data_IF_241139966320
#
_entry.id   IF_241139966320
#
_cell.length_a   1.000
_cell.length_b   1.000
_cell.length_c   1.000
_cell.angle_alpha   90.00
_cell.angle_beta   90.00
_cell.angle_gamma   90.00
#
_symmetry.space_group_name_H-M   'P 1'
#
loop_
_entity.id
_entity.type
_entity.pdbx_description
1 polymer ?
#
# COMPACT_ATOMS: atom_id res chain seq x y z
N UNK A 1 25.21 5.18 -5.21
CA UNK A 1 24.10 4.58 -6.09
C UNK A 1 24.12 3.60 -4.66
N UNK A 2 24.68 2.70 -3.62
CA UNK A 2 24.89 2.12 -2.62
C UNK A 2 23.73 2.82 -1.34
N UNK A 3 24.63 3.78 -0.97
CA UNK A 3 23.99 4.46 -0.26
C UNK A 3 22.59 5.00 0.21
N UNK A 4 22.25 5.32 -1.70
CA UNK A 4 21.15 5.71 -1.68
C UNK A 4 20.15 4.63 -1.26
N UNK A 5 20.37 3.45 -2.23
CA UNK A 5 19.43 2.32 -1.00
C UNK A 5 19.55 2.44 0.11
N UNK A 6 20.37 2.45 0.79
CA UNK A 6 20.44 2.24 2.26
C UNK A 6 19.13 3.20 3.09
N UNK A 7 19.10 4.26 2.73
CA UNK A 7 18.60 5.38 2.89
C UNK A 7 17.00 4.91 2.61
N UNK A 8 16.77 4.68 1.79
CA UNK A 8 15.80 4.08 0.85
C UNK A 8 14.84 2.79 2.23
N UNK A 9 16.13 2.03 2.31
CA UNK A 9 15.77 1.04 3.90
C UNK A 9 15.53 1.69 5.48
N UNK A 10 15.86 3.03 5.30
CA UNK A 10 15.80 3.53 6.32
C UNK A 10 14.05 4.54 6.38
N UNK A 11 13.54 4.59 5.86
CA UNK A 11 12.75 4.88 5.30
C UNK A 11 11.30 4.09 4.79
N UNK A 12 11.58 2.68 5.33
CA UNK A 12 10.88 1.52 5.43
C UNK A 12 9.30 1.74 6.02
N UNK A 13 9.74 2.59 7.04
CA UNK A 13 8.35 2.71 7.78
C UNK A 13 7.39 4.01 6.88
N UNK A 14 8.08 4.50 6.73
CA UNK A 14 7.34 5.76 5.44
C UNK A 14 6.90 5.19 4.17
N UNK A 15 7.38 4.34 3.86
CA UNK A 15 6.59 3.60 2.72
C UNK A 15 5.77 3.13 3.14
N UNK A 16 5.79 2.08 4.36
CA UNK A 16 4.71 1.30 4.60
C UNK A 16 3.56 2.27 5.08
N UNK A 17 3.29 3.51 5.69
CA UNK A 17 2.66 4.26 5.86
C UNK A 17 1.98 4.49 4.30
N UNK A 18 2.55 5.01 3.45
CA UNK A 18 2.14 5.75 2.27
C UNK A 18 1.33 4.46 1.24
N UNK A 19 1.91 3.37 1.29
CA UNK A 19 1.10 2.45 0.95
C UNK A 19 -0.21 1.98 1.50
N UNK A 20 -0.07 1.78 3.14
CA UNK A 20 -1.65 1.91 3.60
C UNK A 20 -2.53 2.32 3.46
N UNK A 21 -2.43 3.95 3.42
CA UNK A 21 -2.85 5.13 2.93
C UNK A 21 -3.45 5.18 1.91
N UNK A 22 -2.87 4.77 0.95
CA UNK A 22 -3.42 4.52 -0.70
C UNK A 22 -4.08 3.68 -0.82
N UNK A 23 -4.02 2.42 -0.26
CA UNK A 23 -4.69 1.36 -0.05
C UNK A 23 -6.29 1.75 0.65
N UNK A 24 -5.81 2.16 1.91
CA UNK A 24 -7.16 2.98 2.91
C UNK A 24 -8.02 3.64 1.64
N UNK A 25 -7.68 4.93 1.06
CA UNK A 25 -8.02 5.43 0.29
C UNK A 25 -8.98 4.64 -0.96
N UNK A 26 -8.31 3.58 -1.54
CA UNK A 26 -8.59 2.92 -2.86
C UNK A 26 -10.21 2.18 -2.63
N UNK A 27 -10.12 2.21 -0.93
CA UNK A 27 -11.66 0.85 -0.72
C UNK A 27 -12.75 2.28 -0.50
N UNK A 28 -12.55 3.25 -0.80
CA UNK A 28 -13.86 4.23 -1.16
C UNK A 28 -13.74 3.96 -2.99
N UNK A 29 -13.32 3.57 -3.38
CA UNK A 29 -13.17 3.48 -5.13
C UNK A 29 -13.66 1.92 -5.68
N UNK A 30 -13.58 1.56 -4.82
CA UNK A 30 -14.20 -0.02 -5.19
C UNK A 30 -15.92 -0.05 -5.46
N UNK A 31 -16.73 0.56 -5.01
CA UNK A 31 -18.12 0.53 -5.43
C UNK A 31 -18.06 0.67 -6.59
N UNK A 32 -17.64 1.65 -7.64
CA UNK A 32 -17.64 1.33 -8.80
C UNK A 32 -16.57 0.68 -9.71
N UNK A 33 -16.15 -0.54 -9.31
CA UNK A 33 -15.33 -1.32 -9.84
C UNK A 33 -16.14 -2.37 -10.51
N UNK A 34 -16.79 -2.74 -9.14
CA UNK A 34 -17.23 -4.42 -9.96
C UNK A 34 -18.90 -4.29 -9.93
N UNK A 35 -19.97 -4.98 -10.28
CA UNK A 35 -21.15 -5.07 -10.55
C UNK A 35 -21.86 -6.27 -9.72
N UNK A 36 -21.00 -6.97 -8.97
CA UNK A 36 -21.60 -8.06 -8.01
C UNK A 36 -21.41 -7.45 -6.71
N UNK A 37 -22.12 -6.84 -5.95
CA UNK A 37 -22.03 -6.64 -4.13
C UNK A 37 -21.25 -7.62 -3.49
N UNK A 38 -21.56 -8.71 -3.84
CA UNK A 38 -20.50 -9.96 -2.83
C UNK A 38 -18.73 -9.23 -3.07
N UNK A 39 -18.38 -9.32 -4.26
CA UNK A 39 -17.28 -8.80 -4.78
C UNK A 39 -16.55 -7.36 -4.28
N UNK A 40 -17.91 -6.46 -4.35
CA UNK A 40 -17.70 -5.44 -3.76
C UNK A 40 -16.91 -5.19 -2.43
N UNK A 41 -17.90 -5.98 -1.62
CA UNK A 41 -17.57 -6.19 -0.09
C UNK A 41 -16.62 -7.11 0.09
N UNK A 42 -16.17 -7.76 -0.16
CA UNK A 42 -14.76 -8.88 0.12
C UNK A 42 -13.32 -8.15 -0.73
N UNK A 43 -13.55 -7.40 -1.74
CA UNK A 43 -12.29 -6.19 -1.82
C UNK A 43 -12.10 -5.16 -0.96
N UNK A 44 -13.44 -4.76 -0.81
CA UNK A 44 -13.71 -3.55 0.20
C UNK A 44 -12.89 -4.26 1.82
N UNK A 45 -13.35 -5.04 2.13
CA UNK A 45 -12.93 -5.49 3.29
C UNK A 45 -11.08 -6.03 3.09
N UNK A 46 -11.14 -6.69 2.41
CA UNK A 46 -9.67 -7.46 1.63
C UNK A 46 -8.53 -6.15 1.98
N UNK A 47 -8.82 -4.63 0.94
CA UNK A 47 -7.97 -3.71 1.34
C UNK A 47 -8.06 -2.71 2.13
N UNK A 48 -9.09 -2.53 3.26
CA UNK A 48 -9.24 -1.73 3.89
C UNK A 48 -8.55 -2.65 4.95
N UNK A 49 -8.70 -3.85 5.38
CA UNK A 49 -7.59 -5.11 6.11
C UNK A 49 -6.55 -4.62 6.07
N UNK A 50 -5.94 -5.04 4.95
CA UNK A 50 -4.42 -5.33 3.88
C UNK A 50 -3.75 -3.32 4.48
N UNK A 51 -4.48 -2.75 4.14
CA UNK A 51 -4.17 -0.66 4.56
C UNK A 51 -3.93 -0.04 6.36
N UNK A 52 -5.20 -0.95 6.75
CA UNK A 52 -5.03 -0.84 8.03
C UNK A 52 -3.88 -1.11 8.86
N UNK A 53 -3.65 -2.36 8.53
CA UNK A 53 -2.56 -2.93 8.90
C UNK A 53 -1.25 -2.89 8.39
N UNK A 54 -0.78 -2.06 7.24
CA UNK A 54 -0.02 -1.36 6.69
C UNK A 54 0.22 -0.03 7.60
N UNK A 55 -0.71 0.68 7.98
CA UNK A 55 -0.60 2.21 8.35
C UNK A 55 0.02 1.64 9.76
N UNK A 56 -0.75 0.34 10.38
CA UNK A 56 -0.26 0.15 11.70
C UNK A 56 1.15 -0.49 12.08
N UNK A 57 2.03 -0.75 10.91
CA UNK A 57 3.16 -0.86 11.41
C UNK A 57 3.94 -0.23 10.60
N UNK A 58 3.66 1.06 9.64
CA UNK A 58 4.16 1.74 9.40
C UNK A 58 4.40 3.03 10.96
N UNK A 59 3.41 3.06 11.74
CA UNK A 59 3.40 4.07 12.52
C UNK A 59 4.23 3.52 13.53
N UNK A 60 4.17 2.19 13.94
CA UNK A 60 4.69 1.39 14.74
C UNK A 60 6.16 1.87 14.93
N UNK A 61 7.08 1.58 13.74
CA UNK A 61 7.92 1.44 13.09
C UNK A 61 8.41 3.23 13.59
N UNK A 62 7.90 4.22 13.01
CA UNK A 62 7.69 5.71 13.31
C UNK A 62 8.23 6.18 14.85
N UNK A 63 7.32 5.56 15.76
CA UNK A 63 7.12 5.37 17.42
C UNK A 63 8.22 4.95 17.58
N UNK A 64 8.33 3.71 17.44
CA UNK A 64 9.79 3.21 17.69
C UNK A 64 10.94 4.25 17.81
N UNK A 65 11.11 4.47 16.45
CA UNK A 65 12.17 5.88 16.18
C UNK A 65 12.26 6.76 17.32
N UNK A 66 10.86 7.22 17.59
CA UNK A 66 10.95 8.70 18.35
C UNK A 66 10.98 7.97 19.75
N UNK A 67 10.60 7.04 20.52
CA UNK A 67 10.19 6.76 21.69
C UNK A 67 11.56 5.75 22.06
N UNK A 68 12.09 5.07 21.48
CA UNK A 68 13.35 3.91 21.37
C UNK A 68 12.44 2.33 22.16
N UNK A 69 11.32 3.05 22.07
CA UNK A 69 10.36 1.75 22.79
C UNK A 69 10.27 0.94 22.06
N UNK A 70 9.77 -0.50 21.92
CA UNK A 70 9.95 -1.64 21.24
C UNK A 70 8.35 -1.47 20.87
N UNK A 71 7.94 -1.49 19.66
CA UNK A 71 6.34 -1.71 19.16
C UNK A 71 5.87 -3.05 18.75
N UNK A 72 5.02 -3.32 19.03
CA UNK A 72 4.48 -4.59 18.34
C UNK A 72 4.96 -4.72 16.79
N UNK A 73 4.96 -5.89 16.25
CA UNK A 73 5.06 -6.51 14.78
C UNK A 73 4.21 -6.94 14.49
N UNK A 74 3.70 -6.45 13.34
CA UNK A 74 2.61 -7.55 12.55
C UNK A 74 2.68 -8.74 12.47
N UNK A 75 1.69 -9.80 12.53
CA UNK A 75 2.04 -11.21 12.44
C UNK A 75 2.31 -11.38 11.00
N UNK A 76 3.58 -12.10 10.46
CA UNK A 76 3.53 -12.56 9.37
C UNK A 76 3.96 -11.41 8.56
N UNK A 77 4.62 -10.26 8.90
CA UNK A 77 4.68 -8.45 7.96
C UNK A 77 5.17 -9.21 6.64
N UNK A 78 5.94 -9.99 6.03
CA UNK A 78 6.21 -9.92 5.17
C UNK A 78 5.21 -10.37 4.06
N UNK A 79 3.97 -10.94 4.80
CA UNK A 79 3.20 -11.83 3.51
C UNK A 79 2.26 -10.40 3.59
N UNK A 80 2.12 -9.59 4.92
CA UNK A 80 1.18 -8.09 4.59
C UNK A 80 1.42 -7.30 3.64
N UNK A 81 3.08 -7.05 3.79
CA UNK A 81 3.72 -6.52 2.91
C UNK A 81 3.64 -6.52 1.23
N UNK A 82 3.73 -7.91 1.04
CA UNK A 82 3.50 -8.91 -0.28
C UNK A 82 2.09 -8.61 -0.53
N UNK A 83 1.17 -8.50 -0.11
CA UNK A 83 -0.14 -8.49 -0.53
C UNK A 83 -0.72 -7.41 -0.44
N UNK A 84 -0.24 -6.12 0.19
CA UNK A 84 -0.36 -4.69 0.10
C UNK A 84 0.48 -4.27 -1.41
N UNK A 85 1.69 -4.54 -1.70
CA UNK A 85 2.39 -4.66 -2.95
C UNK A 85 1.49 -4.98 -3.99
N UNK A 86 1.26 -6.03 -3.77
CA UNK A 86 0.11 -6.87 -5.24
C UNK A 86 -1.21 -6.09 -5.28
N UNK A 87 -2.04 -5.48 -4.00
CA UNK A 87 -3.00 -5.21 -4.41
C UNK A 87 -2.90 -3.62 -4.96
N UNK A 88 -1.78 -2.62 -4.44
CA UNK A 88 -1.50 -1.42 -5.28
C UNK A 88 -1.01 -1.64 -6.28
N UNK A 89 -0.67 -2.74 -6.87
CA UNK A 89 -0.21 -2.40 -8.40
C UNK A 89 -1.11 -3.44 -9.05
N UNK A 90 -2.43 -3.87 -8.26
CA UNK A 90 -4.01 -4.18 -8.85
C UNK A 90 -4.79 -2.98 -9.41
N UNK A 91 -4.62 -2.34 -8.63
CA UNK A 91 -5.13 -1.02 -8.51
C UNK A 91 -4.80 0.31 -9.87
N UNK A 92 -3.86 -0.18 -10.12
CA UNK A 92 -3.07 0.07 -11.43
C UNK A 92 -4.44 0.55 -12.76
N UNK A 93 -5.30 -1.00 -12.60
CA UNK A 93 -6.19 -1.29 -13.71
C UNK A 93 -6.96 -0.59 -13.49
N UNK A 94 -7.36 0.55 -12.63
CA UNK A 94 -8.46 1.50 -12.41
C UNK A 94 -7.90 2.96 -12.84
N UNK A 95 -6.91 2.94 -13.16
CA UNK A 95 -6.29 4.18 -14.16
C UNK A 95 -6.72 3.80 -15.59
N UNK A 96 -6.45 2.38 -15.96
CA UNK A 96 -6.37 2.35 -17.17
C UNK A 96 -7.63 1.78 -17.64
N UNK A 97 -8.99 2.81 -17.59
CA UNK A 97 -10.43 2.42 -17.86
C UNK A 97 -10.53 2.23 -19.00
N UNK A 98 -11.19 1.07 -19.74
CA UNK A 98 -11.87 0.56 -21.15
C UNK A 98 -12.72 1.90 -21.42
N UNK A 99 -13.20 2.59 -20.83
CA UNK A 99 -14.25 3.63 -21.41
C UNK A 99 -13.43 5.15 -21.54
N UNK A 100 -12.32 4.89 -21.44
CA UNK A 100 -11.65 6.52 -21.86
C UNK A 100 -12.08 7.44 -20.82
N UNK A 101 -12.54 6.97 -19.38
CA UNK A 101 -12.41 8.26 -18.34
C UNK A 101 -10.80 8.11 -17.84
N UNK A 102 -10.40 8.78 -18.57
CA UNK A 102 -9.30 9.66 -17.53
C UNK A 102 -10.09 10.19 -16.51
N UNK A 103 -10.46 9.09 -15.43
CA UNK A 103 -11.01 10.17 -14.15
C UNK A 103 -9.67 10.94 -13.56
N UNK A 104 -10.08 12.12 -13.26
CA UNK A 104 -9.23 12.99 -12.80
C UNK A 104 -8.32 12.61 -11.57
N UNK A 105 -7.43 11.33 -11.41
CA UNK A 105 -6.55 11.14 -10.61
C UNK A 105 -4.69 11.61 -11.34
N UNK A 106 -4.06 12.09 -10.80
CA UNK A 106 -3.32 12.88 -11.48
C UNK A 106 -2.17 11.97 -11.87
N UNK A 107 -1.36 12.18 -13.09
CA UNK A 107 -0.50 11.06 -13.20
C UNK A 107 0.38 10.99 -12.00
N UNK A 108 0.74 11.60 -11.28
CA UNK A 108 1.47 11.93 -9.55
C UNK A 108 0.51 10.35 -9.50
N UNK A 109 -0.43 10.48 -9.13
CA UNK A 109 -1.62 9.30 -7.96
C UNK A 109 -1.02 8.11 -8.79
N UNK A 110 -1.21 7.92 -10.09
CA UNK A 110 -0.66 6.55 -10.43
C UNK A 110 0.88 5.84 -10.46
N UNK A 111 1.64 6.84 -10.44
CA UNK A 111 3.14 7.10 -10.22
C UNK A 111 3.37 6.46 -9.06
N UNK A 112 3.07 7.27 -8.01
CA UNK A 112 2.87 6.84 -6.44
C UNK A 112 2.20 5.50 -6.27
N UNK A 113 0.79 4.96 -7.02
CA UNK A 113 0.65 3.45 -6.79
C UNK A 113 1.50 2.51 -7.24
N UNK A 114 2.30 2.63 -8.25
CA UNK A 114 3.21 1.70 -8.97
C UNK A 114 4.54 1.96 -8.12
N UNK A 115 5.19 3.19 -7.80
CA UNK A 115 6.32 3.15 -7.10
C UNK A 115 6.25 2.27 -5.48
N UNK A 116 4.88 2.68 -4.91
CA UNK A 116 4.57 2.22 -4.06
C UNK A 116 4.55 0.68 -3.79
N UNK A 117 3.65 0.72 -4.69
CA UNK A 117 3.73 -1.28 -5.35
C UNK A 117 4.76 -1.88 -5.44
N UNK A 118 5.50 -1.67 -5.62
CA UNK A 118 7.44 -2.11 -6.60
C UNK A 118 7.74 -2.37 -5.06
N UNK A 119 7.93 -0.63 -4.20
CA UNK A 119 8.95 -0.92 -2.99
C UNK A 119 8.20 -1.67 -1.83
N UNK A 120 6.93 -2.06 -2.09
CA UNK A 120 6.51 -2.95 -1.17
C UNK A 120 6.60 -4.35 -1.39
N UNK A 121 7.04 -4.90 -2.86
CA UNK A 121 7.76 -6.02 -3.05
C UNK A 121 8.75 -6.10 -2.75
N UNK A 122 9.54 -5.10 -3.25
CA UNK A 122 10.97 -5.72 -2.74
C UNK A 122 11.35 -5.64 -1.48
N UNK A 123 10.54 -4.64 -0.60
CA UNK A 123 10.83 -5.09 1.03
C UNK A 123 10.14 -6.56 1.61
N UNK A 124 9.17 -6.97 0.41
CA UNK A 124 8.44 -8.29 1.21
C UNK A 124 9.41 -8.99 0.86
N UNK A 125 10.20 -9.28 -0.13
CA UNK A 125 11.41 -10.31 -0.51
C UNK A 125 12.81 -10.32 0.06
N UNK A 126 12.61 -9.10 1.42
CA UNK A 126 13.92 -8.85 2.54
C UNK A 126 15.17 -7.88 2.04
N UNK A 127 14.72 -7.61 0.79
CA UNK A 127 15.42 -5.85 0.80
C UNK A 127 15.20 -4.78 1.13
#
# INVERSE_FOLDING_TARGET
>A
MIEFFSEIFLMRWLWTIFAGFYLVAYTFWIPGIFNRIFLKISVFAITLIIGGGLLAEGFFRAMELDSGSIMPELPFKHIWIALGGVLLLGYLWVYISPKGRIVAHWALDMVITLVAGVVMLAYSAGF
#
